data_IF_252657677645
#
_entry.id   IF_252657677645
#
_cell.length_a   1.000
_cell.length_b   1.000
_cell.length_c   1.000
_cell.angle_alpha   90.00
_cell.angle_beta   90.00
_cell.angle_gamma   90.00
#
_symmetry.space_group_name_H-M   'P 1'
#
loop_
_entity.id
_entity.type
_entity.pdbx_description
1 polymer ?
#
# COMPACT_ATOMS: atom_id res chain seq x y z
N UNK A 1 1.31 -40.50 -27.57
CA UNK A 1 0.77 -39.49 -26.56
C UNK A 1 -0.07 -38.64 -26.16
N UNK A 2 -1.05 -38.46 -26.13
CA UNK A 2 -2.60 -38.14 -26.13
C UNK A 2 -1.56 -36.86 -25.77
N UNK A 3 -1.72 -35.27 -26.68
CA UNK A 3 -1.26 -34.30 -26.11
C UNK A 3 -2.48 -33.38 -25.19
N UNK A 4 -3.88 -34.29 -25.25
CA UNK A 4 -4.93 -33.71 -23.97
C UNK A 4 -4.70 -34.06 -22.57
N UNK A 5 -4.09 -34.99 -22.27
CA UNK A 5 -3.50 -35.41 -21.20
C UNK A 5 -2.68 -34.79 -20.71
N UNK A 6 -1.63 -33.57 -21.24
CA UNK A 6 -1.07 -32.64 -20.82
C UNK A 6 -1.51 -31.49 -20.53
N UNK A 7 -2.37 -30.66 -21.16
CA UNK A 7 -3.02 -29.84 -21.08
C UNK A 7 -3.91 -30.15 -19.58
N UNK A 8 -4.90 -31.12 -19.39
CA UNK A 8 -5.68 -31.26 -18.90
C UNK A 8 -5.15 -31.00 -17.46
N UNK A 9 -4.21 -31.66 -17.23
CA UNK A 9 -3.19 -31.27 -15.78
C UNK A 9 -2.98 -30.17 -15.93
N UNK A 10 -2.08 -29.30 -16.34
CA UNK A 10 -1.60 -28.21 -16.61
C UNK A 10 -3.07 -27.36 -15.91
N UNK A 11 -4.55 -26.93 -16.74
CA UNK A 11 -5.52 -26.34 -16.32
C UNK A 11 -5.50 -26.66 -14.76
N UNK A 12 -5.56 -28.37 -14.51
CA UNK A 12 -6.08 -28.18 -12.90
C UNK A 12 -4.99 -27.22 -12.08
N UNK A 13 -3.77 -27.98 -11.87
CA UNK A 13 -2.61 -27.39 -11.31
C UNK A 13 -2.75 -25.73 -11.04
N UNK A 14 -2.77 -25.18 -12.54
CA UNK A 14 -3.24 -23.09 -12.74
C UNK A 14 -4.60 -23.31 -11.63
N UNK A 15 -5.61 -24.26 -11.65
CA UNK A 15 -6.58 -23.96 -10.78
C UNK A 15 -6.14 -24.08 -9.45
N UNK A 16 -5.52 -24.88 -8.57
CA UNK A 16 -5.33 -25.19 -7.71
C UNK A 16 -4.23 -24.21 -6.97
N UNK A 17 -3.46 -23.94 -8.05
CA UNK A 17 -2.36 -22.43 -7.59
C UNK A 17 -3.40 -21.63 -7.26
N UNK A 18 -4.37 -21.00 -7.42
CA UNK A 18 -5.02 -19.86 -7.66
C UNK A 18 -6.07 -20.13 -5.79
N UNK A 19 -5.89 -21.28 -5.61
CA UNK A 19 -6.88 -21.38 -4.68
C UNK A 19 -8.41 -21.93 -5.26
N UNK A 20 -8.86 -22.20 -6.16
CA UNK A 20 -9.89 -21.98 -6.99
C UNK A 20 -10.50 -23.51 -6.77
N UNK A 21 -11.50 -23.71 -6.77
CA UNK A 21 -12.40 -24.65 -6.83
C UNK A 21 -13.25 -24.60 -8.33
N UNK A 22 -13.38 -26.23 -8.75
CA UNK A 22 -13.36 -26.29 -10.37
C UNK A 22 -15.21 -25.52 -10.45
N UNK A 23 -16.15 -25.33 -10.24
CA UNK A 23 -17.28 -24.45 -9.37
C UNK A 23 -16.84 -23.08 -9.93
N UNK A 24 -16.13 -22.23 -9.35
CA UNK A 24 -15.80 -21.07 -8.95
C UNK A 24 -14.96 -20.87 -10.52
N UNK A 25 -13.86 -21.62 -11.21
CA UNK A 25 -13.34 -21.38 -12.11
C UNK A 25 -14.57 -22.07 -13.20
N UNK A 26 -14.78 -22.79 -13.08
CA UNK A 26 -16.31 -22.76 -14.59
C UNK A 26 -17.32 -21.79 -14.60
N UNK A 27 -17.42 -21.12 -13.45
CA UNK A 27 -18.18 -19.61 -13.15
C UNK A 27 -17.62 -18.73 -14.33
N UNK A 28 -16.36 -18.08 -13.51
CA UNK A 28 -15.73 -17.32 -13.83
C UNK A 28 -15.21 -17.41 -15.61
N UNK A 29 -14.98 -18.62 -15.82
CA UNK A 29 -14.73 -18.82 -17.08
C UNK A 29 -16.50 -18.61 -18.11
N UNK A 30 -17.36 -18.93 -17.60
CA UNK A 30 -18.77 -18.59 -17.86
C UNK A 30 -18.95 -19.85 -18.98
N UNK A 31 -18.84 -20.98 -18.29
CA UNK A 31 -19.07 -22.73 -18.59
C UNK A 31 -19.83 -22.98 -17.48
N UNK A 32 -20.53 -24.22 -18.23
CA UNK A 32 -21.26 -25.51 -17.53
C UNK A 32 -19.81 -26.15 -16.68
N UNK A 33 -20.01 -26.08 -15.03
CA UNK A 33 -19.45 -27.09 -14.48
C UNK A 33 -18.82 -28.27 -14.78
N UNK A 34 -19.76 -29.28 -15.72
CA UNK A 34 -19.31 -30.54 -16.33
C UNK A 34 -18.64 -30.29 -17.14
N UNK A 35 -18.27 -29.26 -18.17
CA UNK A 35 -17.74 -28.68 -19.59
C UNK A 35 -16.46 -28.79 -18.85
N UNK A 36 -16.13 -27.62 -17.48
CA UNK A 36 -14.61 -27.56 -17.06
C UNK A 36 -13.95 -28.70 -16.50
N UNK A 37 -15.01 -29.28 -15.63
CA UNK A 37 -14.45 -31.24 -15.23
C UNK A 37 -13.99 -31.55 -16.11
N UNK A 38 -14.64 -31.77 -17.40
CA UNK A 38 -14.07 -32.31 -18.83
C UNK A 38 -12.50 -32.33 -19.36
N UNK A 39 -12.51 -31.06 -19.28
CA UNK A 39 -10.95 -29.96 -19.79
C UNK A 39 -10.10 -30.61 -18.71
N UNK A 40 -10.10 -30.62 -17.39
CA UNK A 40 -9.23 -31.05 -15.97
C UNK A 40 -8.89 -32.41 -15.94
N UNK A 41 -9.96 -33.53 -16.96
CA UNK A 41 -9.79 -34.61 -17.10
C UNK A 41 -9.03 -35.22 -18.43
N UNK A 42 -9.29 -34.72 -19.78
CA UNK A 42 -8.98 -34.60 -21.22
C UNK A 42 -9.35 -34.07 -22.04
N UNK A 43 -8.53 -32.69 -21.82
CA UNK A 43 -8.75 -31.66 -22.72
C UNK A 43 -8.97 -31.08 -24.23
N UNK A 44 -10.29 -31.77 -24.48
CA UNK A 44 -10.71 -31.33 -26.39
C UNK A 44 -11.56 -30.34 -27.17
N UNK A 45 -11.40 -29.42 -26.49
CA UNK A 45 -11.51 -28.08 -26.75
C UNK A 45 -11.09 -27.24 -27.31
N UNK A 46 -11.93 -25.90 -28.43
CA UNK A 46 -11.29 -25.47 -28.89
C UNK A 46 -10.13 -24.32 -28.70
N UNK A 47 -9.48 -23.92 -29.25
CA UNK A 47 -8.30 -23.28 -29.41
C UNK A 47 -8.61 -21.78 -28.48
N UNK A 48 -9.99 -21.30 -29.04
CA UNK A 48 -10.35 -20.27 -28.64
C UNK A 48 -10.63 -20.36 -26.82
N UNK A 49 -11.30 -21.56 -26.04
CA UNK A 49 -11.51 -21.78 -25.27
C UNK A 49 -9.90 -22.27 -24.58
N UNK A 50 -8.82 -22.53 -25.12
CA UNK A 50 -7.64 -22.60 -24.47
C UNK A 50 -7.15 -21.42 -24.16
N UNK A 51 -7.40 -20.63 -25.01
CA UNK A 51 -6.85 -18.92 -25.08
C UNK A 51 -8.10 -18.25 -23.90
N UNK A 52 -9.09 -18.42 -23.88
CA UNK A 52 -9.93 -18.15 -22.87
C UNK A 52 -9.27 -18.30 -21.47
N UNK A 53 -9.03 -19.96 -21.37
CA UNK A 53 -8.28 -20.27 -19.74
C UNK A 53 -6.97 -19.87 -19.51
N UNK A 54 -5.70 -19.35 -20.51
CA UNK A 54 -4.81 -18.50 -21.03
C UNK A 54 -4.86 -17.33 -20.45
N UNK A 55 -6.45 -16.28 -20.91
CA UNK A 55 -6.31 -15.43 -20.05
C UNK A 55 -6.70 -15.01 -18.74
N UNK A 56 -7.34 -15.59 -18.36
CA UNK A 56 -8.09 -16.06 -17.07
C UNK A 56 -7.26 -16.36 -15.92
N UNK A 57 -6.30 -17.24 -16.38
CA UNK A 57 -5.29 -17.42 -15.64
C UNK A 57 -3.35 -16.55 -15.78
N UNK A 58 -3.63 -15.63 -16.84
CA UNK A 58 -2.85 -14.45 -16.86
C UNK A 58 -1.37 -15.37 -17.21
N UNK A 59 -1.63 -16.43 -18.16
CA UNK A 59 -0.59 -17.20 -18.81
C UNK A 59 -0.63 -17.21 -20.04
N UNK A 60 0.38 -17.69 -21.13
CA UNK A 60 0.41 -18.16 -22.58
C UNK A 60 0.05 -19.62 -22.77
N UNK A 61 -0.63 -19.63 -23.73
CA UNK A 61 -0.85 -20.98 -24.83
C UNK A 61 0.46 -21.92 -24.38
N UNK A 62 1.31 -21.04 -24.67
CA UNK A 62 2.98 -21.83 -24.84
C UNK A 62 2.77 -22.93 -23.07
N UNK A 63 2.48 -21.92 -22.43
CA UNK A 63 3.22 -22.64 -20.72
C UNK A 63 1.73 -23.67 -20.52
N UNK A 64 0.63 -23.91 -21.27
CA UNK A 64 -0.43 -24.93 -21.36
C UNK A 64 0.16 -26.41 -22.28
N UNK A 65 0.97 -25.56 -23.12
CA UNK A 65 0.85 -26.99 -24.46
C UNK A 65 1.94 -27.45 -24.54
N UNK A 66 3.14 -27.03 -22.84
CA UNK A 66 4.65 -27.51 -22.98
C UNK A 66 4.94 -29.01 -23.06
N UNK A 67 5.23 -29.64 -23.51
CA UNK A 67 5.53 -31.41 -23.31
C UNK A 67 6.15 -32.05 -22.16
N UNK A 68 5.25 -32.87 -21.54
CA UNK A 68 6.11 -33.18 -20.36
C UNK A 68 7.43 -34.40 -20.72
N UNK A 69 7.92 -33.88 -21.80
CA UNK A 69 9.44 -34.63 -21.77
C UNK A 69 10.54 -33.53 -21.64
N UNK A 70 9.91 -32.47 -21.49
CA UNK A 70 11.02 -31.24 -21.00
C UNK A 70 11.09 -31.26 -19.52
N UNK A 71 10.22 -31.50 -18.78
CA UNK A 71 9.90 -31.62 -17.67
C UNK A 71 10.41 -32.72 -16.15
N UNK A 72 10.66 -33.43 -17.05
CA UNK A 72 10.99 -35.14 -15.77
C UNK A 72 12.55 -35.22 -15.34
N UNK A 73 13.50 -34.21 -16.08
CA UNK A 73 14.71 -34.81 -15.07
C UNK A 73 14.88 -33.40 -14.38
N UNK A 74 14.06 -32.65 -13.96
CA UNK A 74 14.64 -31.38 -13.26
C UNK A 74 13.98 -31.63 -11.97
N UNK A 75 14.49 -31.86 -10.55
CA UNK A 75 13.75 -31.39 -9.43
C UNK A 75 13.88 -30.11 -8.73
N UNK A 76 14.54 -28.79 -9.50
CA UNK A 76 13.46 -27.72 -9.82
C UNK A 76 12.32 -27.77 -10.18
N UNK A 77 11.79 -28.36 -10.55
CA UNK A 77 10.32 -27.72 -11.31
C UNK A 77 9.39 -28.17 -10.30
N UNK A 78 9.26 -27.11 -9.20
CA UNK A 78 7.75 -27.00 -8.74
C UNK A 78 7.41 -25.83 -9.88
N UNK A 79 5.99 -26.01 -9.85
CA UNK A 79 5.32 -25.18 -10.81
C UNK A 79 4.85 -23.77 -9.86
N UNK A 80 4.82 -23.54 -8.81
CA UNK A 80 4.68 -22.41 -8.08
C UNK A 80 5.74 -21.11 -8.34
N UNK A 81 6.87 -21.84 -8.90
CA UNK A 81 8.09 -21.17 -9.18
C UNK A 81 8.21 -20.60 -10.59
N UNK A 82 7.63 -21.58 -11.61
CA UNK A 82 7.36 -20.99 -13.04
C UNK A 82 6.26 -19.94 -13.27
N UNK A 83 5.08 -19.50 -12.27
CA UNK A 83 4.30 -18.52 -12.38
C UNK A 83 4.88 -16.80 -11.89
N UNK A 84 6.28 -16.67 -11.55
CA UNK A 84 6.69 -15.77 -11.16
C UNK A 84 8.03 -15.75 -12.16
N UNK A 85 8.33 -16.04 -13.09
CA UNK A 85 9.35 -15.60 -13.66
C UNK A 85 8.95 -13.65 -14.28
N UNK A 86 9.57 -13.50 -12.40
CA UNK A 86 10.01 -11.97 -12.49
C UNK A 86 11.43 -12.42 -12.82
N UNK A 87 12.13 -12.08 -14.06
CA UNK A 87 13.07 -11.77 -14.70
C UNK A 87 14.50 -12.12 -13.36
N UNK A 88 15.12 -12.92 -13.34
CA UNK A 88 16.48 -12.75 -12.36
C UNK A 88 16.97 -11.38 -11.96
N UNK A 89 16.81 -10.72 -12.53
CA UNK A 89 17.31 -9.49 -12.48
C UNK A 89 16.34 -8.13 -11.78
N UNK A 90 15.15 -8.59 -11.04
CA UNK A 90 14.17 -7.62 -10.34
C UNK A 90 14.65 -8.21 -9.52
N UNK A 91 14.83 -9.34 -8.97
CA UNK A 91 15.60 -9.85 -7.61
C UNK A 91 16.39 -9.25 -7.01
N UNK A 92 17.85 -9.35 -7.75
CA UNK A 92 18.74 -8.90 -7.93
C UNK A 92 18.59 -7.34 -7.87
N UNK A 93 17.91 -6.09 -8.09
CA UNK A 93 17.70 -5.19 -8.25
C UNK A 93 17.18 -4.59 -6.56
N UNK A 94 16.22 -5.64 -6.23
CA UNK A 94 16.06 -5.18 -5.02
C UNK A 94 16.48 -5.81 -3.88
N UNK A 95 17.48 -6.85 -4.13
CA UNK A 95 18.69 -6.45 -3.21
C UNK A 95 19.93 -5.78 -3.29
N UNK A 96 20.09 -5.27 -4.29
CA UNK A 96 21.27 -3.98 -4.15
C UNK A 96 20.46 -2.87 -4.05
N UNK A 97 19.12 -2.33 -3.74
CA UNK A 97 18.28 -1.54 -3.34
C UNK A 97 18.15 -1.46 -2.06
N UNK A 98 18.33 -2.69 -1.27
CA UNK A 98 18.26 -3.08 0.19
C UNK A 98 19.46 -3.03 0.61
N UNK A 99 20.44 -3.26 -0.17
CA UNK A 99 22.06 -2.87 0.36
C UNK A 99 21.85 -1.48 0.41
N UNK A 100 21.49 -0.72 -0.16
CA UNK A 100 21.63 1.00 -0.60
C UNK A 100 22.39 1.58 -1.58
N UNK A 101 22.48 1.21 -2.90
CA UNK A 101 22.34 1.01 -4.13
C UNK A 101 21.79 1.98 -4.38
N UNK A 102 21.80 2.98 -5.23
CA UNK A 102 21.38 4.11 -5.91
C UNK A 102 20.68 3.48 -7.89
N UNK A 103 20.02 4.14 -8.13
CA UNK A 103 19.34 4.15 -9.27
C UNK A 103 20.39 3.60 -10.68
N UNK A 104 21.17 4.91 -10.47
CA UNK A 104 22.18 4.21 -11.58
C UNK A 104 23.12 3.10 -10.86
N UNK A 105 23.74 2.98 -9.98
CA UNK A 105 24.33 1.60 -9.20
C UNK A 105 23.55 0.45 -10.07
N UNK A 106 22.65 0.63 -9.74
CA UNK A 106 21.55 -0.34 -10.06
C UNK A 106 21.43 -0.81 -12.14
N UNK A 107 21.03 0.61 -12.23
CA UNK A 107 21.32 0.81 -14.06
C UNK A 107 22.38 0.19 -14.56
N UNK A 108 23.59 1.00 -14.06
CA UNK A 108 24.73 0.35 -14.48
C UNK A 108 24.96 -0.91 -14.48
N UNK A 109 24.91 -1.86 -13.67
CA UNK A 109 24.78 -3.36 -13.33
C UNK A 109 23.92 -3.94 -14.39
N UNK A 110 22.67 -3.62 -14.71
CA UNK A 110 21.38 -3.89 -15.70
C UNK A 110 22.12 -3.79 -17.04
N UNK A 111 22.61 -2.89 -17.54
CA UNK A 111 23.08 -2.58 -18.56
C UNK A 111 24.52 -3.15 -19.56
N UNK A 112 25.19 -3.72 -18.31
CA UNK A 112 26.28 -4.65 -18.16
C UNK A 112 26.14 -6.14 -18.45
N UNK A 113 24.57 -6.60 -17.44
CA UNK A 113 24.50 -7.96 -17.48
C UNK A 113 22.99 -8.53 -18.60
N UNK A 114 22.65 -7.24 -19.48
CA UNK A 114 21.26 -7.64 -19.93
C UNK A 114 21.37 -5.91 -21.21
N UNK A 115 22.62 -6.04 -21.93
CA UNK A 115 23.17 -4.26 -22.27
C UNK A 115 21.62 -4.50 -23.78
N UNK A 116 20.99 -5.37 -24.45
CA UNK A 116 20.19 -5.84 -25.23
C UNK A 116 18.74 -5.32 -24.75
N UNK A 117 18.34 -5.55 -23.40
CA UNK A 117 17.25 -5.01 -22.74
C UNK A 117 17.19 -3.88 -22.23
N UNK A 118 18.21 -3.29 -21.57
CA UNK A 118 18.71 -2.15 -20.82
C UNK A 118 18.58 -0.86 -22.62
N UNK A 119 18.99 -1.16 -23.77
CA UNK A 119 18.56 0.00 -24.85
C UNK A 119 17.31 0.23 -24.72
N UNK A 120 16.24 -0.70 -24.69
CA UNK A 120 14.95 -0.61 -24.50
C UNK A 120 14.41 0.29 -23.15
N UNK A 121 15.11 0.52 -22.61
CA UNK A 121 14.10 1.47 -21.45
C UNK A 121 14.69 2.69 -21.54
N UNK A 122 12.92 3.26 -21.83
CA UNK A 122 13.29 4.98 -22.20
C UNK A 122 13.43 5.77 -20.45
N UNK A 123 12.99 5.16 -19.46
CA UNK A 123 13.04 5.96 -18.04
C UNK A 123 13.49 5.05 -16.89
N UNK A 124 14.79 5.11 -16.99
CA UNK A 124 15.41 4.13 -15.45
C UNK A 124 14.79 4.31 -14.26
N UNK A 125 14.65 5.12 -13.94
CA UNK A 125 13.55 5.46 -12.46
C UNK A 125 12.47 4.84 -12.86
N UNK A 126 11.49 4.88 -13.51
CA UNK A 126 10.39 4.44 -13.93
C UNK A 126 10.44 3.20 -13.77
N UNK A 127 11.72 2.50 -14.98
CA UNK A 127 11.58 0.99 -15.08
C UNK A 127 11.94 0.10 -13.72
N UNK A 128 13.04 0.77 -12.85
CA UNK A 128 13.78 0.28 -11.54
C UNK A 128 12.41 0.11 -10.97
N UNK A 129 11.46 1.88 -10.63
CA UNK A 129 10.35 1.14 -9.99
C UNK A 129 9.66 0.37 -10.11
N UNK A 130 9.38 0.60 -11.08
CA UNK A 130 8.40 -1.13 -11.80
C UNK A 130 8.65 -2.41 -11.18
N UNK A 131 9.99 -2.30 -11.40
CA UNK A 131 10.64 -3.74 -10.84
C UNK A 131 10.38 -3.96 -9.17
N UNK A 132 10.30 -3.06 -8.67
CA UNK A 132 10.04 -2.99 -7.09
C UNK A 132 8.57 -3.20 -6.91
N UNK A 133 7.53 -2.52 -7.80
CA UNK A 133 6.29 -2.52 -7.73
C UNK A 133 5.55 -4.21 -8.11
N UNK A 134 6.41 -4.95 -9.17
CA UNK A 134 6.09 -5.94 -9.23
C UNK A 134 6.66 -7.19 -8.20
N UNK A 135 7.79 -7.03 -7.44
CA UNK A 135 7.92 -7.45 -6.36
C UNK A 135 6.97 -7.97 -5.41
N UNK A 136 6.87 -6.41 -5.09
CA UNK A 136 5.68 -5.98 -4.29
C UNK A 136 4.21 -6.98 -4.39
N UNK A 137 3.81 -6.77 -5.46
CA UNK A 137 2.49 -7.57 -6.11
C UNK A 137 2.79 -8.71 -6.00
N UNK A 138 3.64 -9.53 -6.82
CA UNK A 138 4.00 -10.82 -7.07
C UNK A 138 4.40 -11.70 -5.57
N UNK A 139 5.36 -10.93 -5.00
CA UNK A 139 6.11 -11.55 -4.06
C UNK A 139 6.24 -11.27 -2.36
N UNK A 140 5.12 -10.64 -2.03
CA UNK A 140 4.61 -10.14 -0.69
C UNK A 140 5.32 -10.83 0.44
N UNK A 141 5.14 -11.85 0.19
CA UNK A 141 5.54 -12.81 1.51
C UNK A 141 7.33 -13.22 1.77
N UNK A 142 7.89 -12.51 0.61
CA UNK A 142 9.11 -12.26 0.84
C UNK A 142 9.86 -10.95 1.42
N UNK A 143 8.72 -9.87 1.07
CA UNK A 143 9.03 -8.67 1.66
C UNK A 143 8.77 -8.56 3.22
N UNK A 144 7.51 -9.62 3.55
CA UNK A 144 7.42 -10.01 5.45
C UNK A 144 8.23 -10.20 5.99
N UNK A 145 9.30 -11.19 5.39
CA UNK A 145 10.61 -11.79 6.03
C UNK A 145 11.67 -10.44 6.30
N UNK A 146 11.95 -9.35 5.85
CA UNK A 146 12.81 -8.50 5.96
C UNK A 146 12.86 -8.37 7.35
N UNK A 147 13.80 -8.06 7.63
CA UNK A 147 13.38 -7.71 9.43
C UNK A 147 14.79 -6.37 9.21
N UNK A 148 14.14 -5.32 9.46
CA UNK A 148 15.16 -4.11 10.00
C UNK A 148 14.54 -3.82 11.10
N UNK A 149 15.41 -4.08 11.95
CA UNK A 149 15.16 -3.69 13.26
C UNK A 149 15.23 -2.45 13.57
N UNK A 150 14.42 -2.41 14.89
CA UNK A 150 14.15 -1.13 15.28
C UNK A 150 15.36 -0.16 15.93
N UNK A 151 15.23 1.37 15.99
CA UNK A 151 16.34 1.62 16.78
C UNK A 151 15.29 2.45 17.87
N UNK A 152 15.71 1.85 19.13
CA UNK A 152 15.45 1.93 20.18
C UNK A 152 15.86 3.25 21.04
N UNK A 153 17.12 3.61 21.16
CA UNK A 153 17.94 4.77 21.20
C UNK A 153 16.83 5.90 20.43
N UNK A 154 16.69 5.96 19.21
CA UNK A 154 15.95 6.67 18.71
C UNK A 154 14.29 7.11 19.23
N UNK A 155 13.64 5.95 19.55
CA UNK A 155 12.34 5.74 19.85
C UNK A 155 12.52 6.99 21.32
N UNK A 156 13.61 6.52 22.34
CA UNK A 156 13.34 7.33 23.32
C UNK A 156 13.85 8.41 23.40
N UNK A 157 14.56 8.90 22.27
CA UNK A 157 14.85 10.28 22.39
C UNK A 157 13.85 11.28 21.59
N UNK A 158 13.25 10.43 20.65
CA UNK A 158 11.75 11.16 20.22
C UNK A 158 11.21 11.35 21.06
N UNK A 159 10.52 10.23 22.26
CA UNK A 159 9.49 9.78 23.01
C UNK A 159 9.99 11.21 24.35
N UNK A 160 10.98 11.14 24.26
CA UNK A 160 11.53 12.28 25.54
C UNK A 160 11.20 13.58 24.78
N UNK A 161 11.22 14.00 23.71
CA UNK A 161 12.03 15.41 22.68
C UNK A 161 9.93 15.73 22.68
N UNK A 162 9.41 15.07 22.48
CA UNK A 162 8.04 15.61 22.29
C UNK A 162 6.55 14.77 23.22
N UNK A 163 7.42 14.37 24.54
CA UNK A 163 6.77 13.74 25.55
C UNK A 163 5.68 12.61 24.94
N UNK A 164 5.88 11.68 24.47
CA UNK A 164 5.17 10.89 23.85
C UNK A 164 5.56 9.46 24.79
N UNK A 165 5.11 8.47 24.67
CA UNK A 165 5.60 6.91 25.11
C UNK A 165 6.67 6.53 24.51
N UNK A 166 7.54 6.04 24.72
CA UNK A 166 8.90 5.72 24.16
C UNK A 166 7.96 4.01 23.09
N UNK A 167 7.16 3.60 23.99
CA UNK A 167 6.25 2.19 22.55
C UNK A 167 5.13 2.78 22.03
N UNK A 168 5.08 3.53 21.90
CA UNK A 168 4.66 5.02 20.78
C UNK A 168 4.58 4.84 19.77
N UNK A 169 6.20 5.25 19.73
CA UNK A 169 7.56 5.15 19.00
C UNK A 169 7.51 4.18 18.17
N UNK A 170 8.29 3.95 16.72
CA UNK A 170 8.28 3.13 15.86
C UNK A 170 9.97 3.64 15.51
N UNK A 171 11.17 3.68 14.36
CA UNK A 171 11.92 4.08 14.34
C UNK A 171 12.47 3.07 13.66
N UNK A 172 12.49 2.54 12.32
CA UNK A 172 12.69 1.40 11.78
C UNK A 172 14.74 1.50 10.88
N UNK A 173 15.19 1.61 10.91
CA UNK A 173 16.60 1.28 10.54
C UNK A 173 16.74 1.07 8.98
N UNK A 174 16.51 2.12 7.94
CA UNK A 174 16.32 2.21 6.97
C UNK A 174 16.76 3.48 6.08
N UNK A 175 17.73 3.56 6.62
CA UNK A 175 18.56 5.48 6.10
C UNK A 175 19.57 5.01 4.84
N UNK A 176 19.77 3.69 4.96
CA UNK A 176 21.16 3.34 3.86
C UNK A 176 20.53 3.29 2.62
N UNK A 177 18.72 3.26 2.57
CA UNK A 177 17.96 2.41 1.78
C UNK A 177 18.07 4.04 1.05
N UNK A 178 17.79 4.33 -0.39
CA UNK A 178 17.76 5.02 -1.09
C UNK A 178 16.63 5.09 -1.81
N UNK A 179 15.94 4.06 -2.50
CA UNK A 179 14.50 3.91 -2.91
C UNK A 179 13.55 4.40 -1.96
N UNK A 180 12.66 5.11 -2.10
CA UNK A 180 11.35 6.13 -1.26
C UNK A 180 10.20 4.56 -1.34
N UNK A 181 9.95 3.80 -2.34
CA UNK A 181 9.17 2.69 -2.05
C UNK A 181 9.57 1.57 -1.65
N UNK A 182 10.89 0.99 -1.06
CA UNK A 182 11.29 -0.10 -0.05
C UNK A 182 11.01 0.46 1.22
N UNK A 183 11.27 2.08 1.81
CA UNK A 183 11.26 2.71 3.14
C UNK A 183 9.51 2.75 3.05
N UNK A 184 8.87 3.13 2.11
CA UNK A 184 7.45 3.11 2.61
C UNK A 184 6.81 1.46 2.58
N UNK A 185 7.43 0.40 2.19
CA UNK A 185 7.14 -1.30 2.25
C UNK A 185 7.97 -1.32 4.12
N UNK A 186 8.67 -0.76 4.14
CA UNK A 186 9.25 -1.07 6.18
C UNK A 186 8.68 -0.86 6.95
N UNK A 187 8.54 0.66 6.77
CA UNK A 187 7.08 1.23 7.46
C UNK A 187 6.04 0.42 7.60
N UNK A 188 5.62 -0.01 6.53
CA UNK A 188 4.15 -0.89 6.13
C UNK A 188 3.84 -1.65 7.26
N UNK A 189 5.29 -2.67 7.21
CA UNK A 189 5.00 -3.87 8.00
C UNK A 189 4.64 -4.01 9.46
N UNK A 190 5.40 -2.37 10.09
CA UNK A 190 5.18 -2.09 11.47
C UNK A 190 3.77 -1.70 11.57
N UNK A 191 3.13 -0.53 10.42
CA UNK A 191 1.91 -0.37 10.74
C UNK A 191 1.05 -1.51 10.72
N UNK A 192 1.04 -2.34 10.49
CA UNK A 192 0.41 -3.82 10.44
C UNK A 192 0.37 -4.30 11.23
N UNK A 193 1.64 -4.45 12.12
CA UNK A 193 1.67 -5.23 13.25
C UNK A 193 0.91 -4.53 14.64
N UNK A 194 1.24 -3.16 14.21
CA UNK A 194 0.05 -2.36 15.19
C UNK A 194 -1.75 -2.30 15.31
N UNK A 195 -1.64 -2.19 13.89
CA UNK A 195 -3.17 -2.56 13.84
C UNK A 195 -3.77 -4.06 14.14
N UNK A 196 -2.94 -5.40 13.73
CA UNK A 196 -2.74 -6.93 14.16
C UNK A 196 -2.77 -6.59 15.81
N UNK A 197 -2.12 -6.50 16.42
CA UNK A 197 -1.87 -6.49 17.79
C UNK A 197 -3.16 -5.67 18.57
N UNK A 198 -3.74 -4.61 18.25
CA UNK A 198 -4.72 -3.43 18.94
C UNK A 198 -5.89 -4.80 18.51
N UNK A 199 -6.00 -5.02 17.33
CA UNK A 199 -7.37 -5.86 17.10
C UNK A 199 -7.60 -7.13 18.27
N UNK A 200 -6.59 -7.76 18.46
CA UNK A 200 -6.19 -8.64 19.24
C UNK A 200 -6.87 -8.31 20.67
N UNK A 201 -6.07 -7.34 20.77
CA UNK A 201 -6.28 -6.56 22.55
C UNK A 201 -7.82 -6.02 22.90
N UNK A 202 -7.66 -5.87 21.64
CA UNK A 202 -9.75 -5.10 21.25
C UNK A 202 -10.67 -5.63 20.51
N UNK A 203 -10.69 -6.49 21.09
CA UNK A 203 -12.43 -7.09 19.86
C UNK A 203 -12.86 -5.58 19.92
N UNK A 204 -13.56 -5.87 18.46
CA UNK A 204 -14.70 -4.10 17.91
C UNK A 204 -13.61 -3.15 17.77
N UNK A 205 -12.01 -3.49 17.90
CA UNK A 205 -11.28 -2.09 17.67
C UNK A 205 -11.74 -1.20 16.38
N UNK A 206 -12.22 0.14 16.71
CA UNK A 206 -12.50 0.88 15.67
C UNK A 206 -11.63 2.03 15.49
N UNK A 207 -11.06 1.61 13.86
CA UNK A 207 -9.83 2.35 13.33
C UNK A 207 -10.40 3.71 12.48
N UNK A 208 -10.09 5.08 12.24
CA UNK A 208 -10.35 5.79 11.16
C UNK A 208 -8.74 6.10 9.74
N UNK A 209 -9.14 5.42 9.25
CA UNK A 209 -8.25 5.57 7.73
C UNK A 209 -8.16 6.86 6.98
N UNK A 210 -6.99 7.47 7.49
CA UNK A 210 -6.42 8.01 6.14
C UNK A 210 -6.64 7.60 4.54
N UNK A 211 -5.82 8.36 3.63
CA UNK A 211 -5.79 7.99 2.61
C UNK A 211 -4.45 7.85 1.57
N UNK A 212 -4.31 7.57 0.48
CA UNK A 212 -3.03 7.68 -0.24
C UNK A 212 -1.97 6.39 0.61
N UNK A 213 -0.54 5.91 -0.42
CA UNK A 213 -0.01 4.86 -0.59
C UNK A 213 0.52 4.28 0.39
N UNK A 214 1.09 5.37 1.44
CA UNK A 214 1.43 4.72 2.73
C UNK A 214 0.64 3.52 3.50
N UNK A 215 -0.59 4.37 3.53
CA UNK A 215 -1.81 3.66 4.30
C UNK A 215 -2.02 2.04 3.24
N UNK A 216 -1.91 1.85 2.14
CA UNK A 216 -2.61 1.40 1.10
C UNK A 216 -1.43 0.20 1.45
N UNK A 217 -0.19 0.54 1.26
CA UNK A 217 1.02 -0.49 2.01
C UNK A 217 0.63 -1.42 3.41
N UNK A 218 0.33 -0.08 4.39
CA UNK A 218 0.16 -0.74 5.93
C UNK A 218 -1.05 -2.25 5.31
N UNK A 219 -1.60 -1.75 5.06
CA UNK A 219 -2.92 -3.24 4.86
C UNK A 219 -2.80 -4.10 4.09
N UNK A 220 -1.87 -3.75 3.19
CA UNK A 220 -1.82 -4.80 1.85
C UNK A 220 -0.49 -5.53 2.84
N UNK A 221 -0.21 -5.22 3.89
CA UNK A 221 1.04 -6.03 4.57
C UNK A 221 0.30 -6.63 6.00
N UNK A 222 -1.43 -6.33 6.15
CA UNK A 222 -1.91 -7.77 6.61
C UNK A 222 -2.30 -8.59 6.40
N UNK A 223 -2.16 -9.79 7.16
CA UNK A 223 -2.20 -11.24 6.53
C UNK A 223 -3.58 -11.22 6.13
N UNK A 224 -4.03 -12.03 5.15
CA UNK A 224 -5.64 -12.47 5.35
C UNK A 224 -5.73 -13.40 6.70
N UNK A 225 -6.82 -13.04 7.64
CA UNK A 225 -7.79 -13.72 8.55
C UNK A 225 -6.84 -13.38 10.00
N UNK A 226 -5.73 -12.47 9.54
CA UNK A 226 -4.84 -12.07 11.03
C UNK A 226 -5.53 -10.66 11.96
N UNK A 227 -6.55 -10.26 11.55
CA UNK A 227 -7.66 -9.47 11.96
C UNK A 227 -8.95 -10.22 12.15
N UNK A 228 -9.94 -9.48 13.12
CA UNK A 228 -10.83 -10.62 13.18
C UNK A 228 -12.29 -9.15 14.06
N UNK A 229 -13.19 -8.30 13.57
CA UNK A 229 -14.15 -7.64 14.43
C UNK A 229 -13.56 -6.65 14.71
N UNK A 230 -12.91 -5.88 13.36
CA UNK A 230 -12.24 -4.58 13.14
C UNK A 230 -13.49 -3.56 12.30
N UNK A 231 -13.09 -2.59 12.80
CA UNK A 231 -14.05 -1.91 12.59
C UNK A 231 -13.73 -0.76 11.94
N UNK A 232 -13.96 -0.13 10.63
CA UNK A 232 -12.76 0.34 9.70
C UNK A 232 -13.88 1.81 9.02
N UNK A 233 -13.58 2.61 9.41
CA UNK A 233 -14.10 4.00 8.69
C UNK A 233 -13.01 4.94 7.80
N UNK A 234 -13.56 6.01 6.75
CA UNK A 234 -12.64 6.84 6.21
C UNK A 234 -12.85 8.49 7.09
N UNK A 235 -11.65 9.07 6.98
CA UNK A 235 -11.17 10.17 7.94
C UNK A 235 -11.31 10.69 7.04
N UNK A 236 -11.04 10.48 5.62
CA UNK A 236 -11.55 11.73 4.19
C UNK A 236 -12.26 11.14 3.10
N UNK A 237 -13.35 12.27 2.45
CA UNK A 237 -13.54 11.69 0.99
C UNK A 237 -13.12 12.63 0.04
N UNK A 238 -12.88 12.35 -0.58
CA UNK A 238 -11.85 12.92 -1.83
C UNK A 238 -13.21 13.01 -2.90
N UNK A 239 -13.47 14.36 -3.91
CA UNK A 239 -13.91 14.53 -4.68
C UNK A 239 -12.89 14.44 -6.13
N UNK A 240 -11.88 13.65 -6.55
CA UNK A 240 -10.83 13.44 -7.47
C UNK A 240 -10.79 12.40 -7.89
N UNK A 241 -10.47 11.80 -9.39
CA UNK A 241 -10.21 11.05 -9.94
C UNK A 241 -8.63 10.27 -9.83
N UNK A 242 -8.18 11.42 -8.78
CA UNK A 242 -6.37 11.46 -9.53
C UNK A 242 -6.11 10.30 -8.18
N UNK A 243 -6.70 9.93 -6.77
CA UNK A 243 -6.46 9.23 -5.72
C UNK A 243 -7.22 8.15 -5.76
N UNK A 244 -7.96 8.00 -6.56
CA UNK A 244 -9.37 6.92 -6.52
C UNK A 244 -8.78 5.60 -6.11
N UNK A 245 -7.86 5.04 -6.74
CA UNK A 245 -7.60 4.03 -6.47
C UNK A 245 -7.09 3.72 -4.77
N UNK A 246 -6.17 5.04 -4.25
CA UNK A 246 -5.70 4.80 -3.31
C UNK A 246 -6.46 5.80 -1.87
N UNK A 247 -7.68 6.06 -2.11
CA UNK A 247 -8.75 6.93 -1.66
C UNK A 247 -9.17 6.34 -0.31
N UNK A 248 -9.67 6.62 0.97
CA UNK A 248 -10.16 6.15 1.97
C UNK A 248 -11.15 5.01 1.97
N UNK A 249 -12.15 5.33 1.36
CA UNK A 249 -12.80 4.47 1.05
C UNK A 249 -12.49 3.37 0.11
N UNK A 250 -11.94 3.84 -1.02
CA UNK A 250 -11.34 2.18 -2.19
C UNK A 250 -10.51 1.49 -1.04
N UNK A 251 -9.26 1.64 -0.16
CA UNK A 251 -8.60 0.94 0.57
C UNK A 251 -9.65 0.55 1.59
N UNK A 252 -9.78 1.14 1.95
CA UNK A 252 -11.28 0.18 3.25
C UNK A 252 -11.76 -0.97 2.36
N UNK A 253 -12.64 -0.52 1.21
CA UNK A 253 -13.22 -1.29 0.61
C UNK A 253 -12.26 -2.76 0.16
N UNK A 254 -11.19 -2.27 -0.74
CA UNK A 254 -10.31 -3.42 -0.99
C UNK A 254 -9.81 -4.35 0.13
N UNK A 255 -9.53 -3.56 1.32
CA UNK A 255 -9.27 -4.38 2.73
C UNK A 255 -9.83 -5.08 3.05
N UNK A 256 -11.64 -4.41 2.71
CA UNK A 256 -12.67 -5.38 3.51
C UNK A 256 -12.72 -6.80 2.19
N UNK A 257 -12.67 -6.74 1.00
CA UNK A 257 -12.52 -7.64 0.17
C UNK A 257 -11.68 -8.67 0.51
N UNK A 258 -10.10 -8.65 0.84
CA UNK A 258 -9.15 -9.17 1.25
C UNK A 258 -9.72 -9.82 2.71
N UNK A 259 -10.04 -9.04 3.01
CA UNK A 259 -10.52 -10.12 4.33
C UNK A 259 -12.32 -10.53 4.65
N UNK A 260 -12.67 -10.80 3.80
CA UNK A 260 -13.77 -11.26 3.84
C UNK A 260 -13.97 -12.70 4.38
N UNK A 261 -15.28 -12.86 5.31
CA UNK A 261 -15.56 -14.08 6.12
C UNK A 261 -14.90 -13.66 7.52
N UNK A 262 -13.83 -13.14 8.02
CA UNK A 262 -13.22 -12.57 9.55
C UNK A 262 -14.00 -11.59 9.86
N UNK A 263 -15.55 -11.14 9.76
CA UNK A 263 -16.26 -10.23 10.51
C UNK A 263 -15.11 -8.95 10.76
N UNK A 264 -15.02 -8.48 9.55
CA UNK A 264 -14.60 -7.26 9.15
C UNK A 264 -15.81 -6.61 8.76
N UNK A 265 -15.80 -4.89 9.33
CA UNK A 265 -17.08 -4.77 9.29
C UNK A 265 -16.89 -3.08 8.76
N UNK A 266 -17.91 -2.58 8.14
CA UNK A 266 -17.95 -1.01 7.59
C UNK A 266 -19.52 -0.68 7.47
N UNK A 267 -19.90 0.07 8.25
CA UNK A 267 -21.07 0.99 7.90
C UNK A 267 -21.19 1.62 6.79
N UNK A 268 -22.41 1.59 5.64
CA UNK A 268 -22.29 2.61 4.99
C UNK A 268 -22.27 3.71 5.76
N UNK A 269 -20.78 5.25 5.74
CA UNK A 269 -21.33 5.97 6.26
C UNK A 269 -21.54 7.35 5.56
N UNK A 270 -22.51 8.09 5.46
CA UNK A 270 -23.09 9.40 4.87
C UNK A 270 -21.66 10.78 5.95
N UNK A 271 -21.78 11.33 5.80
CA UNK A 271 -20.43 12.46 6.38
C UNK A 271 -20.74 12.26 8.05
N UNK A 272 -22.27 12.71 8.31
CA UNK A 272 -22.74 12.35 10.23
C UNK A 272 -22.52 11.19 10.73
N UNK A 273 -22.76 10.32 10.05
CA UNK A 273 -22.27 8.68 10.47
C UNK A 273 -20.71 8.69 11.24
N UNK A 274 -19.54 9.35 9.41
CA UNK A 274 -18.30 9.22 10.23
C UNK A 274 -17.29 9.98 10.49
N UNK A 275 -18.43 11.24 11.09
CA UNK A 275 -18.14 12.54 12.08
C UNK A 275 -18.24 11.54 13.87
N UNK A 276 -19.56 10.92 13.95
CA UNK A 276 -20.17 10.61 14.84
C UNK A 276 -19.03 9.20 15.08
N UNK A 277 -18.98 8.52 13.99
CA UNK A 277 -17.91 7.24 14.04
C UNK A 277 -16.10 7.50 14.58
N UNK A 278 -16.05 8.49 14.04
CA UNK A 278 -14.55 9.41 14.29
C UNK A 278 -14.84 9.67 15.82
N UNK A 279 -15.90 10.62 16.91
CA UNK A 279 -15.87 10.68 17.86
C UNK A 279 -15.92 9.53 19.05
N UNK A 280 -16.52 8.14 18.11
CA UNK A 280 -15.91 6.88 18.93
C UNK A 280 -14.92 5.99 18.87
N UNK A 281 -14.02 6.45 17.81
CA UNK A 281 -12.98 5.60 17.08
C UNK A 281 -12.06 5.63 18.28
N UNK A 282 -11.51 4.31 18.63
CA UNK A 282 -10.10 3.80 19.98
C UNK A 282 -8.75 4.73 18.87
N UNK A 283 -8.77 4.79 17.03
CA UNK A 283 -7.76 4.95 17.05
C UNK A 283 -7.56 5.75 15.62
N UNK A 284 -7.04 6.57 14.94
CA UNK A 284 -6.77 7.09 13.55
C UNK A 284 -5.41 6.98 13.20
N UNK A 285 -5.58 5.81 11.84
CA UNK A 285 -4.15 6.01 11.56
C UNK A 285 -3.90 7.12 9.93
N UNK A 286 -3.23 7.81 10.03
CA UNK A 286 -2.65 8.73 8.88
C UNK A 286 -1.35 8.35 8.12
N UNK A 287 -1.40 8.73 7.16
CA UNK A 287 0.04 8.58 6.66
C UNK A 287 0.43 10.68 6.82
N UNK A 288 1.54 11.19 6.20
CA UNK A 288 1.72 12.67 6.26
C UNK A 288 2.90 12.61 4.79
N UNK A 289 1.73 14.17 4.61
CA UNK A 289 2.26 14.43 3.08
C UNK A 289 3.48 15.57 3.16
N UNK A 290 3.87 15.89 2.26
CA UNK A 290 4.88 17.00 1.78
C UNK A 290 3.94 17.43 0.26
N UNK A 291 3.65 19.53 0.54
CA UNK A 291 3.08 19.74 -0.14
C UNK A 291 4.26 19.40 -1.39
N UNK A 292 4.47 19.48 -2.82
CA UNK A 292 5.63 18.87 -3.36
C UNK A 292 4.59 18.87 -4.86
N UNK A 293 5.53 19.25 -6.22
CA UNK A 293 5.49 19.44 -7.29
C UNK A 293 4.66 17.65 -7.97
N UNK A 294 5.40 16.16 -7.11
CA UNK A 294 5.17 14.98 -7.16
C UNK A 294 4.43 14.76 -6.62
N UNK A 295 3.93 15.51 -5.30
CA UNK A 295 2.94 14.77 -4.60
C UNK A 295 1.71 14.62 -5.00
N UNK A 296 0.53 13.70 -4.42
CA UNK A 296 -0.19 13.13 -4.90
C UNK A 296 -1.52 14.53 -4.64
N UNK A 297 -1.25 14.73 -3.34
CA UNK A 297 -2.19 16.00 -2.81
C UNK A 297 -2.29 17.56 -3.99
N UNK A 298 -0.98 17.82 -4.47
CA UNK A 298 -0.85 18.94 -4.92
C UNK A 298 -1.42 18.55 -6.46
N UNK A 299 -1.42 16.81 -7.28
CA UNK A 299 -1.61 16.62 -8.65
C UNK A 299 -2.97 16.50 -8.01
N UNK A 300 -3.59 16.39 -7.23
CA UNK A 300 -5.02 16.36 -7.04
C UNK A 300 -5.85 17.77 -7.47
N UNK A 301 -4.74 18.57 -6.07
CA UNK A 301 -5.60 20.24 -6.83
C UNK A 301 -5.02 20.99 -8.09
N UNK A 302 -3.94 20.46 -8.41
CA UNK A 302 -3.98 21.12 -9.94
C UNK A 302 -4.84 20.60 -11.61
N UNK A 303 -5.29 18.86 -10.70
CA UNK A 303 -5.81 18.44 -12.16
C UNK A 303 -7.49 19.35 -11.91
N UNK A 304 -8.00 19.55 -10.48
CA UNK A 304 -9.27 20.00 -10.09
C UNK A 304 -9.35 21.41 -10.18
N UNK A 305 -8.28 22.30 -9.66
CA UNK A 305 -8.29 23.81 -9.39
C UNK A 305 -7.14 24.14 -9.90
N UNK A 306 -6.68 23.35 -11.11
CA UNK A 306 -5.82 24.30 -11.95
C UNK A 306 -4.01 24.86 -11.25
N UNK A 307 -3.49 25.23 -11.90
CA UNK A 307 -1.83 25.63 -11.20
C UNK A 307 -1.96 26.43 -10.66
N UNK A 308 -2.74 27.93 -10.99
CA UNK A 308 -3.14 28.91 -10.10
C UNK A 308 -2.66 28.92 -8.72
N UNK A 309 -4.07 28.22 -8.33
CA UNK A 309 -4.55 27.87 -7.02
C UNK A 309 -3.06 26.88 -6.57
N UNK A 310 -2.57 25.85 -6.84
CA UNK A 310 -1.09 25.44 -6.17
C UNK A 310 -0.41 26.03 -6.17
N UNK A 311 0.20 27.55 -6.73
CA UNK A 311 0.87 28.68 -6.54
C UNK A 311 0.55 29.11 -5.11
N UNK A 312 -0.37 29.61 -5.43
CA UNK A 312 -0.94 30.41 -4.26
C UNK A 312 -1.24 29.88 -2.88
N UNK A 313 -1.01 28.28 -2.61
CA UNK A 313 -1.22 27.45 -1.73
C UNK A 313 1.00 27.53 -1.09
N UNK A 314 1.51 27.64 -2.80
CA UNK A 314 2.86 27.71 -1.94
C UNK A 314 3.34 29.29 -1.80
N UNK A 315 2.69 29.90 -2.32
CA UNK A 315 2.95 31.03 -1.62
C UNK A 315 2.91 31.51 -0.23
N UNK A 316 1.48 30.52 0.42
CA UNK A 316 1.68 30.72 2.08
C UNK A 316 2.41 29.94 2.69
N UNK A 317 3.86 29.09 1.93
CA UNK A 317 4.77 28.90 2.82
C UNK A 317 4.15 27.11 3.64
N UNK A 318 3.47 26.92 2.38
CA UNK A 318 2.77 25.56 3.37
C UNK A 318 4.14 24.52 3.15
N UNK A 319 4.56 23.87 4.01
CA UNK A 319 5.55 22.67 4.30
C UNK A 319 4.64 21.21 3.72
N UNK A 320 3.70 20.79 4.08
CA UNK A 320 3.15 19.55 3.99
C UNK A 320 1.46 19.54 4.15
N UNK A 321 0.90 18.71 4.46
CA UNK A 321 -0.38 18.08 4.96
C UNK A 321 -0.42 17.19 6.16
N UNK A 322 -1.67 17.09 6.83
CA UNK A 322 -1.88 16.05 7.84
C UNK A 322 -3.34 15.60 7.20
N UNK A 323 -3.81 15.11 6.76
CA UNK A 323 -5.22 14.54 6.39
C UNK A 323 -5.80 15.23 6.02
N UNK A 324 -4.97 15.83 4.43
CA UNK A 324 -5.25 17.41 3.87
C UNK A 324 -4.97 18.23 4.42
N UNK A 325 -5.36 18.70 5.75
CA UNK A 325 -5.30 19.85 6.02
C UNK A 325 -3.56 20.46 6.11
N UNK A 326 -3.75 22.00 5.32
CA UNK A 326 -2.14 22.56 4.91
C UNK A 326 -1.37 23.14 6.15
N UNK A 327 -0.28 22.42 6.17
CA UNK A 327 0.52 23.20 7.56
C UNK A 327 1.99 24.15 7.22
N UNK A 328 2.00 25.05 7.60
CA UNK A 328 3.12 26.25 7.75
C UNK A 328 3.72 25.14 8.75
N UNK A 329 5.36 25.90 8.64
CA UNK A 329 6.48 25.75 9.36
C UNK A 329 6.36 26.02 10.84
N UNK A 330 5.67 26.46 11.50
CA UNK A 330 4.72 26.57 12.91
C UNK A 330 4.07 25.30 12.93
N UNK A 331 4.06 24.61 12.65
CA UNK A 331 1.96 24.41 12.65
C UNK A 331 0.77 24.22 12.22
N UNK A 332 1.12 25.47 11.77
CA UNK A 332 -0.39 26.18 11.64
C UNK A 332 -1.47 26.06 10.72
N UNK A 333 -2.19 25.49 10.63
CA UNK A 333 -3.30 25.06 9.86
C UNK A 333 -3.13 26.49 8.75
N UNK A 334 -3.26 26.10 7.21
CA UNK A 334 -3.69 27.55 6.20
C UNK A 334 -4.80 26.82 5.78
N UNK A 335 -5.59 27.61 5.80
CA UNK A 335 -7.27 27.62 5.18
C UNK A 335 -7.34 27.80 3.79
N UNK A 336 -8.12 26.79 3.32
CA UNK A 336 -8.22 26.65 2.09
C UNK A 336 -9.68 26.10 1.85
N UNK A 337 -10.72 26.67 2.06
CA UNK A 337 -12.03 26.32 1.98
C UNK A 337 -12.72 25.02 1.05
N UNK A 338 -12.34 25.95 -0.15
CA UNK A 338 -12.25 25.29 -1.65
C UNK A 338 -11.68 24.25 -2.29
N UNK A 339 -10.49 23.75 -1.04
CA UNK A 339 -9.79 22.75 -1.19
C UNK A 339 -10.01 21.90 0.11
N UNK A 340 -9.88 22.09 1.26
CA UNK A 340 -10.51 21.23 2.43
C UNK A 340 -11.55 21.94 3.09
N UNK A 341 -12.45 20.81 3.28
CA UNK A 341 -13.46 21.36 4.69
C UNK A 341 -13.59 20.06 5.52
N UNK A 342 -13.94 20.87 7.01
CA UNK A 342 -14.13 19.70 7.90
C UNK A 342 -15.56 19.04 7.91
N UNK A 343 -15.43 17.70 7.59
CA UNK A 343 -16.96 16.64 7.85
C UNK A 343 -17.57 17.41 8.56
N UNK A 344 -18.51 17.32 7.91
CA UNK A 344 -20.07 17.86 9.00
C UNK A 344 -19.97 19.79 8.66
N UNK A 345 -19.21 20.04 8.02
CA UNK A 345 -19.32 21.45 7.42
C UNK A 345 -20.24 21.65 6.26
N UNK A 346 -20.75 22.75 5.86
CA UNK A 346 -21.67 22.83 5.21
C UNK A 346 -21.10 23.61 3.71
N UNK A 347 -20.18 22.85 3.43
CA UNK A 347 -18.97 23.37 2.07
C UNK A 347 -19.25 22.16 1.16
N UNK A 348 -20.24 22.62 -0.07
CA UNK A 348 -20.27 21.35 -0.95
C UNK A 348 -19.21 21.60 -2.02
N UNK A 349 -19.03 22.55 -2.00
CA UNK A 349 -18.17 22.73 -3.29
C UNK A 349 -16.60 22.34 -2.68
N UNK A 350 -16.30 22.01 -1.67
CA UNK A 350 -14.66 21.07 -1.13
C UNK A 350 -14.44 20.16 -2.00
N UNK A 351 -13.20 20.70 -2.22
CA UNK A 351 -12.43 19.71 -3.24
C UNK A 351 -12.81 17.97 -1.79
N UNK A 352 -12.18 18.16 -0.64
CA UNK A 352 -11.44 17.54 0.27
C UNK A 352 -12.64 17.22 1.49
N UNK A 353 -13.39 16.35 1.73
CA UNK A 353 -14.02 16.60 3.28
C UNK A 353 -13.15 15.63 4.52
N UNK A 354 -12.98 16.19 5.37
CA UNK A 354 -11.96 15.76 6.00
C UNK A 354 -12.13 15.72 7.94
N UNK A 355 -11.56 14.90 8.67
CA UNK A 355 -11.74 15.37 10.07
C UNK A 355 -10.46 16.05 10.02
N UNK A 356 -10.96 17.48 10.75
CA UNK A 356 -10.03 18.16 11.30
C UNK A 356 -9.19 18.43 12.38
N UNK A 357 -7.63 18.60 12.20
CA UNK A 357 -6.91 18.29 12.72
C UNK A 357 -6.84 19.02 14.38
N UNK A 358 -8.00 19.70 14.54
CA UNK A 358 -8.66 20.03 15.81
C UNK A 358 -9.63 18.81 17.09
N UNK A 359 -9.96 18.06 16.08
CA UNK A 359 -10.80 17.10 16.21
C UNK A 359 -9.52 15.50 16.70
N UNK A 360 -8.96 15.49 16.17
CA UNK A 360 -7.32 14.76 15.96
C UNK A 360 -7.08 14.64 17.34
N UNK A 361 -6.40 16.26 17.54
CA UNK A 361 -5.72 16.69 18.57
C UNK A 361 -6.79 16.59 19.75
N UNK A 362 -7.81 16.70 19.99
CA UNK A 362 -9.10 16.75 21.05
C UNK A 362 -8.92 14.84 21.79
N UNK A 363 -9.36 14.14 20.56
CA UNK A 363 -8.98 12.77 20.81
C UNK A 363 -7.34 12.16 21.68
N UNK A 364 -6.48 12.33 20.60
CA UNK A 364 -5.09 12.71 21.43
C UNK A 364 -5.51 12.66 22.92
N UNK A 365 -5.68 13.81 23.24
CA UNK A 365 -5.42 14.35 24.92
C UNK A 365 -6.76 14.09 25.56
N UNK A 366 -7.36 13.11 25.05
CA UNK A 366 -8.75 12.15 25.46
C UNK A 366 -7.90 10.37 25.49
N UNK A 367 -6.66 10.39 24.99
CA UNK A 367 -6.38 9.09 25.33
C UNK A 367 -7.07 8.47 24.37
N UNK A 368 -7.34 8.90 22.89
CA UNK A 368 -7.36 8.25 21.56
C UNK A 368 -6.08 7.77 20.77
N UNK A 369 -5.71 7.17 20.00
CA UNK A 369 -4.34 6.81 19.70
C UNK A 369 -4.41 7.79 18.02
N UNK A 370 -3.45 8.49 17.56
CA UNK A 370 -3.42 8.88 16.65
C UNK A 370 -2.13 8.67 15.94
N UNK A 371 -2.47 8.03 14.86
CA UNK A 371 -0.99 7.06 14.74
C UNK A 371 -0.87 7.91 13.21
N UNK A 372 0.52 8.54 13.11
CA UNK A 372 1.25 9.13 11.86
C UNK A 372 2.27 7.87 11.20
N UNK A 373 2.02 7.69 9.97
CA UNK A 373 3.13 6.75 9.20
C UNK A 373 3.52 7.50 8.25
N UNK A 374 5.17 7.37 7.94
CA UNK A 374 5.95 7.95 6.96
C UNK A 374 7.38 7.79 7.25
N UNK A 375 7.79 7.86 6.31
CA UNK A 375 9.52 7.72 5.84
C UNK A 375 10.04 8.91 4.82
N UNK A 376 11.60 8.53 5.14
CA UNK A 376 12.28 9.75 4.36
C UNK A 376 12.21 11.28 4.61
N UNK A 377 13.39 11.72 4.85
CA UNK A 377 13.82 13.29 4.93
C UNK A 377 12.65 14.04 4.94
N UNK A 378 12.54 14.16 3.79
CA UNK A 378 11.77 15.05 2.55
C UNK A 378 10.39 15.46 3.44
N UNK A 379 9.99 14.52 4.64
CA UNK A 379 8.51 14.92 5.27
C UNK A 379 9.04 15.21 6.96
N UNK A 380 10.25 15.03 7.25
CA UNK A 380 10.54 15.55 8.67
C UNK A 380 10.03 16.59 9.01
N UNK A 381 9.92 17.65 8.50
CA UNK A 381 9.11 18.95 9.07
C UNK A 381 7.69 18.58 9.37
N UNK A 382 7.24 18.35 8.47
CA UNK A 382 5.83 17.85 8.29
C UNK A 382 6.11 16.76 10.05
N UNK A 383 6.44 15.84 9.88
CA UNK A 383 5.84 15.12 10.99
C UNK A 383 6.63 16.28 12.57
N UNK A 384 7.58 16.87 12.26
CA UNK A 384 8.15 17.79 13.51
C UNK A 384 6.80 18.41 14.26
N UNK A 385 6.60 19.28 12.88
CA UNK A 385 5.39 20.14 13.10
C UNK A 385 3.65 19.42 14.24
N UNK A 386 3.66 18.22 13.88
CA UNK A 386 2.38 17.41 13.40
C UNK A 386 2.67 16.79 15.11
N UNK A 387 3.48 16.94 15.82
CA UNK A 387 4.31 16.27 16.96
C UNK A 387 4.07 17.64 17.82
N UNK A 388 5.00 18.28 17.79
CA UNK A 388 5.11 19.47 18.46
C UNK A 388 3.75 20.21 18.52
N UNK A 389 2.89 20.38 17.67
CA UNK A 389 1.46 20.47 18.54
C UNK A 389 0.28 19.94 18.69
N UNK A 390 0.28 18.27 18.68
CA UNK A 390 0.36 17.07 19.67
C UNK A 390 -0.91 16.78 18.31
N UNK A 391 -0.91 16.92 17.24
CA UNK A 391 -1.78 16.51 16.26
C UNK A 391 -1.43 14.80 16.33
N UNK A 392 -0.39 14.46 16.52
CA UNK A 392 -0.59 13.13 16.73
C UNK A 392 0.39 12.57 18.45
N UNK A 393 -0.01 11.17 18.60
CA UNK A 393 0.92 11.08 20.01
C UNK A 393 0.91 9.59 19.41
N UNK A 394 1.60 8.77 18.06
CA UNK A 394 2.23 7.67 17.73
C UNK A 394 2.90 7.68 16.52
N UNK A 395 4.04 7.22 16.71
CA UNK A 395 4.62 7.67 15.08
C UNK A 395 5.02 6.33 15.05
N UNK A 396 5.11 5.70 13.70
CA UNK A 396 5.41 5.05 13.23
C UNK A 396 6.49 5.30 11.90
N UNK A 397 7.74 5.50 11.56
CA UNK A 397 8.71 5.88 10.72
C UNK A 397 10.34 5.47 10.78
N UNK A 398 11.17 6.06 9.85
CA UNK A 398 12.28 5.41 9.93
C UNK A 398 13.51 6.52 10.28
N UNK A 399 14.90 6.24 10.31
CA UNK A 399 15.60 6.61 10.90
C UNK A 399 16.12 8.44 10.38
N UNK A 400 15.66 8.17 8.78
CA UNK A 400 16.26 9.64 8.32
C UNK A 400 15.14 10.66 8.91
N UNK A 401 13.89 10.35 9.51
CA UNK A 401 13.18 11.41 9.73
C UNK A 401 13.52 11.93 11.46
N UNK A 402 13.80 10.43 11.57
CA UNK A 402 14.05 10.58 13.12
C UNK A 402 15.48 11.15 13.15
N UNK A 403 16.19 11.15 12.58
CA UNK A 403 17.73 12.23 13.18
C UNK A 403 17.46 13.33 12.45
N UNK A 404 16.94 13.42 11.90
CA UNK A 404 16.75 15.15 11.38
C UNK A 404 15.17 16.18 12.26
N UNK A 405 14.39 15.09 13.15
CA UNK A 405 13.49 15.63 14.00
C UNK A 405 14.41 15.09 15.28
N UNK A 406 15.32 15.26 15.64
CA UNK A 406 16.03 15.46 16.30
C UNK A 406 17.54 15.60 16.57
N UNK A 407 18.21 16.64 15.85
CA UNK A 407 18.64 17.69 15.62
C UNK A 407 17.41 18.81 15.88
#
# INVERSE_FOLDING_TARGET
MDAGLSIAQRIKELRVLNGLSQAATAEALSMPLRTYQTWEKDFTSSAQNLINICNYFGVSAGIILKSIQESSNDPEHDLSNQFINLKEYKIKFFDMALEGLDEDEIFNWYETEYPDQAALVDDRSKFINNCFLDIYHLRHKALTNLNFGRDKTKEQRIGKKFNIPADHIVVTKSGHIKHKILREMLIARYGAEWIIDWSIKKPGFRIGLSNGFTIARILDFIPRGSVENLNLFPLNFTNSPVDFPISATALISSFMYKGTGYGIVTDTMNEEQVFSSMLLADAAFLGIGTFSNEGLYEKMIRSVRGQGVVENIREKGVIGDLNYHLLDSSGKEILFPEIVSNIGEHQPESLIKSIGLKNLKDKADKGGRIVIAGSGKHKADTVRVALENRFANYLITDDTIADTILD
#
